data_IF_918869636375
#
_entry.id   IF_918869636375
#
_cell.length_a   1.000
_cell.length_b   1.000
_cell.length_c   1.000
_cell.angle_alpha   90.00
_cell.angle_beta   90.00
_cell.angle_gamma   90.00
#
_symmetry.space_group_name_H-M   'P 1'
#
loop_
_entity.id
_entity.type
_entity.pdbx_description
1 polymer ?
#
# COMPACT_ATOMS: atom_id res chain seq x y z
N UNK A 1 -7.38 5.46 7.19
CA UNK A 1 -7.78 5.91 5.64
C UNK A 1 -8.94 5.47 5.39
N UNK A 2 -9.68 6.37 4.53
CA UNK A 2 -10.74 6.68 3.90
C UNK A 2 -10.61 5.60 2.31
N UNK A 3 -11.20 4.35 1.52
CA UNK A 3 -10.62 3.92 0.34
C UNK A 3 -8.95 4.01 0.13
N UNK A 4 -9.36 5.07 -0.92
CA UNK A 4 -7.84 5.77 -1.57
C UNK A 4 -7.21 7.10 -1.14
N UNK A 5 -7.56 7.30 -0.11
CA UNK A 5 -7.01 8.60 0.76
C UNK A 5 -6.47 8.35 1.85
N UNK A 6 -5.29 8.62 1.97
CA UNK A 6 -4.28 8.68 3.16
C UNK A 6 -4.04 10.07 3.89
N UNK A 7 -5.09 10.22 5.36
CA UNK A 7 -5.26 11.51 5.73
C UNK A 7 -3.96 11.59 7.18
N UNK A 8 -3.24 12.60 7.05
CA UNK A 8 -1.98 12.27 8.17
C UNK A 8 -2.69 14.08 8.83
N UNK A 9 -2.17 13.46 10.38
CA UNK A 9 -2.66 14.39 11.08
C UNK A 9 -1.39 14.89 11.23
N UNK A 10 -0.99 16.33 11.63
CA UNK A 10 -0.10 16.77 12.27
C UNK A 10 -0.41 17.65 13.81
N UNK A 11 0.70 17.56 14.62
CA UNK A 11 1.37 17.94 15.79
C UNK A 11 0.48 19.44 15.96
N UNK A 12 0.67 20.21 14.47
CA UNK A 12 0.04 21.83 14.44
C UNK A 12 -0.97 21.91 14.01
N UNK A 13 -2.00 20.76 14.02
CA UNK A 13 -3.25 21.23 13.73
C UNK A 13 -3.43 21.09 12.46
N UNK A 14 -2.47 20.89 11.14
CA UNK A 14 -2.64 20.49 9.99
C UNK A 14 -3.01 19.23 9.66
N UNK A 15 -3.69 19.09 8.47
CA UNK A 15 -4.52 17.99 7.71
C UNK A 15 -3.66 17.91 6.15
N UNK A 16 -2.97 16.68 6.47
CA UNK A 16 -2.37 16.72 5.21
C UNK A 16 -3.24 15.55 4.62
N UNK A 17 -4.18 15.70 3.48
CA UNK A 17 -4.37 14.62 2.35
C UNK A 17 -3.28 13.91 0.94
N UNK A 18 -3.67 13.11 1.06
CA UNK A 18 -2.86 11.92 -0.24
C UNK A 18 -3.76 10.93 -0.51
N UNK A 19 -3.96 11.17 -2.14
CA UNK A 19 -4.75 10.24 -2.76
C UNK A 19 -3.51 9.46 -3.70
N UNK A 20 -4.02 7.99 -4.01
CA UNK A 20 -3.51 7.21 -4.30
C UNK A 20 -3.84 6.28 -4.92
N UNK A 21 -3.82 5.54 -6.07
CA UNK A 21 -4.49 4.33 -6.55
C UNK A 21 -4.78 2.92 -5.53
N UNK A 22 -4.21 3.07 -4.51
CA UNK A 22 -4.05 1.86 -3.16
C UNK A 22 -3.69 2.60 -2.08
N UNK A 23 -4.35 3.02 -1.07
CA UNK A 23 -3.75 3.10 0.28
C UNK A 23 -4.08 1.98 0.86
N UNK A 24 -3.09 1.33 1.24
CA UNK A 24 -3.47 -0.21 2.39
C UNK A 24 -2.78 0.01 3.47
N UNK A 25 -3.57 -0.31 4.52
CA UNK A 25 -3.16 -0.14 5.55
C UNK A 25 -2.66 -1.49 6.48
N UNK A 26 -1.70 -1.69 6.83
CA UNK A 26 -1.20 -3.22 7.39
C UNK A 26 -0.51 -2.44 8.94
N UNK A 27 -0.75 -2.02 9.59
CA UNK A 27 -0.48 -1.63 11.06
C UNK A 27 -0.88 -2.45 11.97
N UNK A 28 -2.22 -2.73 12.13
CA UNK A 28 -2.92 -3.10 13.27
C UNK A 28 -3.26 -4.72 12.80
N UNK A 29 -2.81 -5.81 12.70
CA UNK A 29 -3.15 -7.07 12.64
C UNK A 29 -4.16 -7.68 13.29
N UNK A 30 -3.91 -6.52 14.98
CA UNK A 30 -5.05 -7.55 16.17
C UNK A 30 -6.32 -7.10 15.90
N UNK A 31 -6.74 -5.71 15.64
CA UNK A 31 -8.08 -5.11 15.96
C UNK A 31 -9.03 -5.23 14.86
N UNK A 32 -8.91 -6.33 13.94
CA UNK A 32 -9.43 -6.80 12.53
C UNK A 32 -10.40 -6.17 11.75
N UNK A 33 -9.85 -4.65 11.87
CA UNK A 33 -10.48 -3.31 11.24
C UNK A 33 -11.03 -3.82 9.86
N UNK A 34 -12.21 -3.95 9.28
CA UNK A 34 -12.45 -4.22 7.91
C UNK A 34 -11.56 -3.80 6.93
N UNK A 35 -10.18 -3.11 7.15
CA UNK A 35 -9.46 -1.89 6.64
C UNK A 35 -7.98 -3.18 6.13
N UNK A 36 -7.78 -3.62 7.27
CA UNK A 36 -6.11 -4.52 7.70
C UNK A 36 -6.03 -4.98 6.04
N UNK A 37 -5.00 -4.74 5.58
CA UNK A 37 -4.29 -5.33 4.54
C UNK A 37 -3.31 -6.48 4.50
N UNK A 38 -3.22 -7.50 4.56
CA UNK A 38 -1.78 -8.66 4.69
C UNK A 38 -0.80 -8.81 2.97
N UNK A 39 -0.08 -9.59 3.39
CA UNK A 39 0.73 -10.04 1.76
C UNK A 39 0.13 -10.44 0.84
N UNK A 40 -1.23 -11.01 1.20
CA UNK A 40 -1.72 -11.92 0.04
C UNK A 40 -3.03 -11.08 -0.51
N UNK A 41 -3.52 -9.90 0.15
CA UNK A 41 -4.12 -9.13 -0.39
C UNK A 41 -3.09 -8.18 -0.79
N UNK A 42 -2.09 -7.92 -0.75
CA UNK A 42 -1.18 -6.57 -1.41
C UNK A 42 -0.57 -7.43 -2.38
N UNK A 43 -0.35 -8.91 -2.68
CA UNK A 43 0.18 -9.57 -4.32
C UNK A 43 -1.35 -9.98 -4.57
N UNK A 44 -2.00 -9.84 -4.30
CA UNK A 44 -3.02 -9.77 -5.57
C UNK A 44 -3.74 -8.45 -5.96
N UNK A 45 -3.41 -7.15 -5.39
CA UNK A 45 -4.27 -5.89 -5.87
C UNK A 45 -3.04 -5.55 -6.57
N UNK A 46 -1.75 -5.79 -6.28
CA UNK A 46 -0.16 -5.22 -6.97
C UNK A 46 0.51 -6.06 -8.03
N UNK A 47 0.53 -6.96 -7.10
CA UNK A 47 1.68 -7.76 -8.38
C UNK A 47 0.80 -8.74 -9.17
N UNK A 48 0.13 -9.04 -8.69
CA UNK A 48 -0.78 -10.21 -9.72
C UNK A 48 -1.10 -9.73 -11.11
N UNK A 49 -1.66 -8.11 -10.98
CA UNK A 49 -1.84 -7.78 -12.57
C UNK A 49 -0.86 -7.48 -13.28
N UNK A 50 0.62 -7.05 -12.69
CA UNK A 50 2.21 -6.99 -12.78
C UNK A 50 2.41 -8.16 -13.84
N UNK A 51 2.20 -9.59 -12.67
CA UNK A 51 2.54 -10.89 -13.87
C UNK A 51 2.02 -11.04 -14.70
N UNK A 52 0.39 -10.72 -14.57
CA UNK A 52 0.06 -10.91 -15.83
C UNK A 52 0.21 -10.06 -17.25
N UNK A 53 0.52 -8.83 -17.05
CA UNK A 53 1.36 -8.07 -18.19
C UNK A 53 2.41 -8.91 -18.40
N UNK A 54 3.35 -9.00 -17.38
CA UNK A 54 4.69 -9.64 -17.98
C UNK A 54 4.75 -11.04 -18.68
N UNK A 55 3.14 -11.88 -18.50
CA UNK A 55 3.31 -13.08 -19.16
C UNK A 55 2.82 -12.67 -20.69
N UNK A 56 2.15 -11.59 -20.57
CA UNK A 56 1.14 -11.41 -22.34
C UNK A 56 2.71 -10.29 -23.13
N UNK A 57 3.91 -10.25 -22.17
CA UNK A 57 5.03 -9.92 -23.07
C UNK A 57 5.20 -8.15 -22.74
N UNK A 58 4.93 -7.55 -21.41
CA UNK A 58 5.12 -6.22 -21.40
C UNK A 58 5.95 -6.02 -20.64
N UNK A 59 7.41 -5.55 -20.53
CA UNK A 59 8.11 -5.21 -19.55
C UNK A 59 7.42 -4.66 -18.17
N UNK A 60 7.46 -5.39 -17.13
CA UNK A 60 6.69 -4.25 -15.80
C UNK A 60 8.14 -4.49 -14.95
N UNK A 61 8.24 -3.17 -13.77
CA UNK A 61 9.00 -3.10 -12.80
C UNK A 61 7.67 -2.68 -11.58
N UNK A 62 8.41 -2.59 -10.80
CA UNK A 62 8.09 -2.71 -9.09
C UNK A 62 8.88 -2.28 -8.46
N UNK A 63 8.83 -0.58 -7.80
CA UNK A 63 9.91 -0.45 -6.49
C UNK A 63 9.28 0.08 -5.61
N UNK A 64 9.36 -0.20 -4.27
CA UNK A 64 9.47 -0.33 -3.20
C UNK A 64 10.33 0.69 -2.36
N UNK A 65 9.74 1.75 -2.29
CA UNK A 65 9.75 2.96 -1.81
C UNK A 65 9.97 3.71 -0.39
N UNK A 66 10.39 3.73 0.28
CA UNK A 66 10.54 4.84 2.13
C UNK A 66 11.65 4.73 3.14
N UNK A 67 11.95 5.41 3.82
CA UNK A 67 12.60 5.34 4.97
C UNK A 67 13.55 3.85 5.18
N UNK A 68 14.45 3.83 5.66
CA UNK A 68 15.03 2.54 6.82
C UNK A 68 14.07 2.05 7.65
N UNK A 69 13.79 0.90 7.87
CA UNK A 69 12.86 -0.16 8.81
C UNK A 69 11.49 0.32 8.50
N UNK A 70 11.01 1.19 7.06
CA UNK A 70 9.40 0.93 6.81
C UNK A 70 9.10 -0.05 6.08
N UNK A 71 9.48 -1.07 6.19
CA UNK A 71 8.94 -2.43 5.70
C UNK A 71 9.50 -2.49 3.92
N UNK A 72 10.30 -1.74 3.50
CA UNK A 72 10.45 -1.98 2.32
C UNK A 72 10.78 -3.70 2.00
N UNK A 73 11.14 -4.24 3.04
CA UNK A 73 12.10 -5.28 2.62
C UNK A 73 10.67 -6.40 3.14
N UNK A 74 9.67 -6.18 3.84
CA UNK A 74 8.37 -6.80 4.18
C UNK A 74 7.81 -6.76 3.45
N UNK A 75 7.31 -6.13 2.54
CA UNK A 75 6.68 -5.70 1.63
C UNK A 75 7.37 -6.56 0.40
#
# INVERSE_FOLDING_TARGET
MNGNTTILHSENGYNYEFNFDYSLWSFDRQNQSASYVDQEEIFNKIAKPLLNWSLDGYNTCLFAYGQTGSGKSYT
#
